data_IF_354264041817
#
_entry.id   IF_354264041817
#
_cell.length_a   1.000
_cell.length_b   1.000
_cell.length_c   1.000
_cell.angle_alpha   90.00
_cell.angle_beta   90.00
_cell.angle_gamma   90.00
#
_symmetry.space_group_name_H-M   'P 1'
#
loop_
_entity.id
_entity.type
_entity.pdbx_description
1 polymer ?
#
# COMPACT_ATOMS: atom_id res chain seq x y z
N UNK A 1 -46.84 11.79 4.51
CA UNK A 1 -46.08 11.65 5.91
C UNK A 1 -44.89 11.59 5.69
N UNK A 2 -43.62 12.71 6.10
CA UNK A 2 -43.22 12.13 6.01
C UNK A 2 -41.89 11.58 7.02
N UNK A 3 -41.18 10.20 6.48
CA UNK A 3 -40.35 9.62 7.30
C UNK A 3 -39.78 10.06 8.82
N UNK A 4 -39.80 9.25 9.71
CA UNK A 4 -38.99 10.23 10.81
C UNK A 4 -37.79 9.92 10.36
N UNK A 5 -36.85 10.90 10.58
CA UNK A 5 -35.34 10.81 10.45
C UNK A 5 -34.68 9.72 11.48
N UNK A 6 -34.76 9.11 12.78
CA UNK A 6 -34.56 8.05 13.09
C UNK A 6 -35.22 6.86 12.67
N UNK A 7 -35.95 6.96 12.37
CA UNK A 7 -36.43 5.41 11.65
C UNK A 7 -35.67 4.93 10.23
N UNK A 8 -35.90 6.61 9.63
CA UNK A 8 -34.43 6.30 8.55
C UNK A 8 -33.15 5.77 8.63
N UNK A 9 -32.15 6.41 9.73
CA UNK A 9 -31.53 5.87 10.29
C UNK A 9 -31.29 4.94 10.70
N UNK A 10 -32.76 4.02 11.25
CA UNK A 10 -32.49 2.91 11.83
C UNK A 10 -31.84 2.98 13.95
N UNK A 11 -32.17 4.41 14.07
CA UNK A 11 -31.79 4.51 15.60
C UNK A 11 -32.79 5.17 16.89
N UNK A 12 -32.67 4.48 17.80
CA UNK A 12 -33.69 5.94 18.79
C UNK A 12 -33.64 7.17 19.40
N UNK A 13 -34.50 7.75 19.64
CA UNK A 13 -34.69 9.30 19.78
C UNK A 13 -33.79 9.81 20.65
N UNK A 14 -32.90 8.72 21.43
CA UNK A 14 -32.23 8.92 22.83
C UNK A 14 -30.64 8.78 22.48
N UNK A 15 -30.62 8.62 20.91
CA UNK A 15 -29.37 8.04 19.99
C UNK A 15 -28.15 9.21 20.44
N UNK A 16 -27.07 9.00 20.68
CA UNK A 16 -25.83 9.97 20.82
C UNK A 16 -25.27 10.55 19.72
N UNK A 17 -24.51 11.55 19.07
CA UNK A 17 -24.04 12.00 18.29
C UNK A 17 -22.93 10.87 17.34
N UNK A 18 -22.75 9.78 18.58
CA UNK A 18 -21.40 8.90 17.70
C UNK A 18 -21.98 7.42 16.88
N UNK A 19 -23.41 7.74 17.76
CA UNK A 19 -24.92 6.27 17.39
C UNK A 19 -25.48 6.70 16.07
N UNK A 20 -25.81 8.33 16.12
CA UNK A 20 -26.14 9.19 14.55
C UNK A 20 -25.18 8.66 13.76
N UNK A 21 -23.71 9.54 13.68
CA UNK A 21 -22.81 8.62 12.80
C UNK A 21 -22.54 7.72 12.86
N UNK A 22 -22.91 6.66 13.29
CA UNK A 22 -22.55 5.03 13.14
C UNK A 22 -23.06 4.63 12.10
N UNK A 23 -24.72 4.96 12.56
CA UNK A 23 -26.00 4.44 11.42
C UNK A 23 -25.91 4.79 10.45
N UNK A 24 -25.75 6.33 10.43
CA UNK A 24 -25.54 6.90 9.23
C UNK A 24 -24.54 6.32 7.91
N UNK A 25 -23.47 6.18 8.66
CA UNK A 25 -22.44 5.30 7.71
C UNK A 25 -22.69 4.03 7.49
N UNK A 26 -23.62 3.26 8.31
CA UNK A 26 -24.13 1.80 7.83
C UNK A 26 -24.87 2.35 6.80
N UNK A 27 -26.03 3.10 6.61
CA UNK A 27 -27.08 3.59 5.50
C UNK A 27 -26.07 4.22 4.36
N UNK A 28 -25.18 4.67 4.37
CA UNK A 28 -24.70 5.09 3.39
C UNK A 28 -23.82 4.27 2.49
N UNK A 29 -23.19 3.31 3.13
CA UNK A 29 -22.22 2.30 2.68
C UNK A 29 -23.37 1.00 1.84
N UNK A 30 -24.87 0.53 2.66
CA UNK A 30 -25.35 0.06 1.56
C UNK A 30 -26.14 0.69 0.53
N UNK A 31 -26.61 2.24 0.92
CA UNK A 31 -27.35 2.38 -0.59
C UNK A 31 -26.33 3.15 -1.00
N UNK A 32 -24.95 3.12 -1.25
CA UNK A 32 -24.09 3.52 -2.22
C UNK A 32 -24.24 3.89 -3.36
N UNK A 33 -24.25 4.35 -4.63
CA UNK A 33 -24.19 4.23 -5.86
C UNK A 33 -23.39 3.66 -6.26
N UNK A 34 -21.73 3.02 -6.40
CA UNK A 34 -20.97 2.03 -6.59
C UNK A 34 -21.61 1.07 -6.60
N UNK A 35 -21.98 0.45 -5.40
CA UNK A 35 -22.37 -0.82 -5.09
C UNK A 35 -23.78 -0.90 -5.40
N UNK A 36 -24.48 -0.15 -5.77
CA UNK A 36 -25.87 -0.36 -6.17
C UNK A 36 -26.10 0.12 -7.75
N UNK A 37 -25.13 0.75 -8.66
CA UNK A 37 -25.22 0.88 -10.05
C UNK A 37 -26.70 0.85 -10.49
N UNK A 38 -27.40 2.28 -11.08
CA UNK A 38 -27.96 2.04 -11.38
C UNK A 38 -29.89 1.80 -11.00
N UNK A 39 -29.93 1.17 -9.66
CA UNK A 39 -31.24 1.33 -8.46
C UNK A 39 -31.36 2.97 -7.88
N UNK A 40 -32.36 3.36 -8.50
CA UNK A 40 -33.64 4.13 -8.21
C UNK A 40 -34.08 4.30 -6.89
N UNK A 41 -34.13 2.88 -6.40
CA UNK A 41 -34.70 2.84 -4.73
C UNK A 41 -33.40 3.45 -3.75
N UNK A 42 -32.27 2.95 -3.84
CA UNK A 42 -30.96 3.22 -3.45
C UNK A 42 -30.43 4.50 -3.08
N UNK A 43 -30.60 5.20 -4.64
CA UNK A 43 -30.23 6.57 -4.48
C UNK A 43 -32.04 7.34 -3.63
N UNK A 44 -32.72 6.78 -3.68
CA UNK A 44 -33.59 7.34 -2.80
C UNK A 44 -33.42 7.42 -1.14
N UNK A 45 -33.17 6.43 -1.06
CA UNK A 45 -32.68 6.07 0.98
C UNK A 45 -31.40 6.47 1.05
N UNK A 46 -30.56 6.37 0.04
CA UNK A 46 -29.45 7.36 0.25
C UNK A 46 -29.43 8.99 0.44
N UNK A 47 -30.35 9.88 -0.53
CA UNK A 47 -30.58 11.15 -0.20
C UNK A 47 -31.90 11.26 1.13
N UNK A 48 -32.45 10.27 1.80
CA UNK A 48 -33.19 10.54 2.74
C UNK A 48 -32.31 10.19 3.98
N UNK A 49 -31.47 9.17 3.77
CA UNK A 49 -30.13 9.18 5.23
C UNK A 49 -29.05 10.17 5.02
N UNK A 50 -28.79 11.10 4.22
CA UNK A 50 -28.02 12.26 4.09
C UNK A 50 -28.75 13.07 4.51
N UNK A 51 -30.12 13.59 4.17
CA UNK A 51 -30.79 14.70 5.12
C UNK A 51 -30.80 14.47 6.35
N UNK A 52 -31.48 12.76 6.44
CA UNK A 52 -31.34 12.73 8.16
C UNK A 52 -30.03 12.83 8.76
N UNK A 53 -29.15 12.72 8.47
CA UNK A 53 -27.87 12.90 8.75
C UNK A 53 -27.39 14.21 9.40
N UNK A 54 -27.80 15.30 8.25
CA UNK A 54 -27.34 16.53 8.07
C UNK A 54 -28.36 17.49 9.36
N UNK A 55 -30.00 17.14 9.98
CA UNK A 55 -30.34 17.42 10.76
C UNK A 55 -29.70 17.03 12.43
N UNK A 56 -30.20 15.61 12.42
CA UNK A 56 -29.21 15.03 13.53
C UNK A 56 -27.87 15.14 13.64
N UNK A 57 -27.09 15.31 13.50
CA UNK A 57 -25.83 15.84 13.13
C UNK A 57 -25.11 16.88 14.27
N UNK A 58 -26.51 18.26 13.56
CA UNK A 58 -26.07 19.10 14.14
C UNK A 58 -26.98 19.45 15.24
N UNK A 59 -26.90 19.65 16.92
CA UNK A 59 -27.40 19.55 18.15
C UNK A 59 -28.49 20.86 18.04
N UNK A 60 -28.66 21.80 17.17
CA UNK A 60 -29.42 22.85 17.20
C UNK A 60 -30.70 22.24 16.58
N UNK A 61 -29.52 21.81 15.04
CA UNK A 61 -31.02 21.59 14.44
C UNK A 61 -31.97 20.07 14.66
N UNK A 62 -31.09 19.18 15.54
CA UNK A 62 -31.55 17.94 16.31
C UNK A 62 -32.63 18.32 17.25
N UNK A 63 -32.10 19.55 17.87
CA UNK A 63 -33.02 20.57 18.97
C UNK A 63 -34.45 20.69 18.08
N UNK A 64 -34.26 21.32 17.21
CA UNK A 64 -35.63 21.91 16.46
C UNK A 64 -36.42 21.05 15.95
N UNK A 65 -36.05 20.24 15.20
CA UNK A 65 -36.48 18.72 14.65
C UNK A 65 -37.34 17.57 16.11
N UNK A 66 -36.44 17.52 17.34
CA UNK A 66 -37.14 17.03 18.11
C UNK A 66 -38.40 17.88 19.12
N UNK A 67 -38.35 19.00 18.66
CA UNK A 67 -39.49 19.92 19.28
C UNK A 67 -40.64 20.21 17.99
N UNK A 68 -40.56 20.60 16.78
CA UNK A 68 -41.62 20.58 15.81
C UNK A 68 -41.35 19.75 14.58
N UNK A 69 -40.60 18.61 14.58
CA UNK A 69 -40.35 17.33 13.66
C UNK A 69 -40.59 18.17 12.29
N UNK A 70 -41.01 17.73 11.06
CA UNK A 70 -40.46 17.95 9.69
C UNK A 70 -40.83 19.36 9.45
N UNK A 71 -41.75 20.24 9.99
CA UNK A 71 -42.77 21.35 10.25
C UNK A 71 -41.85 22.47 10.86
N UNK A 72 -40.49 22.00 11.60
CA UNK A 72 -39.47 22.91 11.98
C UNK A 72 -38.61 23.70 10.62
N UNK A 73 -39.05 23.11 9.51
CA UNK A 73 -38.03 23.41 8.08
C UNK A 73 -38.86 24.07 7.15
N UNK A 74 -39.96 24.05 7.29
CA UNK A 74 -41.18 24.30 6.21
C UNK A 74 -41.58 25.45 5.94
N UNK A 75 -41.73 26.45 6.91
CA UNK A 75 -42.31 28.27 7.27
C UNK A 75 -40.88 28.80 7.60
N UNK A 76 -40.53 29.26 6.41
CA UNK A 76 -39.68 31.03 6.70
C UNK A 76 -38.56 31.37 6.96
N UNK A 77 -37.59 31.40 6.41
CA UNK A 77 -36.42 32.20 6.71
C UNK A 77 -35.39 31.79 7.13
N UNK A 78 -34.44 31.83 6.40
CA UNK A 78 -32.62 32.13 6.44
C UNK A 78 -31.58 30.74 7.10
N UNK A 79 -32.07 29.71 6.11
CA UNK A 79 -30.76 28.73 5.40
C UNK A 79 -31.33 27.59 4.85
N UNK A 80 -30.55 27.49 4.09
CA UNK A 80 -30.21 26.34 2.77
C UNK A 80 -31.20 25.98 1.96
N UNK A 81 -31.96 26.65 1.61
CA UNK A 81 -33.14 26.05 0.30
C UNK A 81 -32.24 26.13 -0.85
N UNK A 82 -31.04 25.39 -0.95
CA UNK A 82 -30.48 24.98 -1.55
C UNK A 82 -30.04 23.45 -2.03
N UNK A 83 -30.87 23.47 -2.93
CA UNK A 83 -30.89 21.15 -3.56
C UNK A 83 -29.42 20.62 -3.40
N UNK A 84 -29.25 20.11 -2.25
CA UNK A 84 -28.06 19.63 -1.98
C UNK A 84 -27.96 18.97 -3.66
N UNK A 85 -27.20 18.94 -4.68
CA UNK A 85 -26.58 18.81 -5.76
C UNK A 85 -25.63 17.26 -5.27
N UNK A 86 -25.99 15.90 -6.20
CA UNK A 86 -25.77 14.50 -5.69
C UNK A 86 -23.93 14.89 -5.31
N UNK A 87 -23.21 15.59 -6.76
CA UNK A 87 -21.75 16.39 -6.10
C UNK A 87 -21.66 16.63 -4.73
N UNK A 88 -22.59 17.28 -4.48
CA UNK A 88 -22.26 18.37 -3.06
C UNK A 88 -22.23 17.48 -2.11
N UNK A 89 -23.24 16.67 -1.93
CA UNK A 89 -23.16 15.58 -1.09
C UNK A 89 -22.04 14.45 -0.77
N UNK A 90 -21.60 13.93 -2.39
CA UNK A 90 -20.26 13.05 -2.61
C UNK A 90 -18.93 13.73 -2.36
N UNK A 91 -18.90 15.18 -2.55
CA UNK A 91 -17.56 15.73 -2.03
C UNK A 91 -17.73 16.06 -0.28
N UNK A 92 -18.95 16.79 -0.10
CA UNK A 92 -18.88 16.57 1.75
C UNK A 92 -18.54 14.74 2.47
N UNK A 93 -18.64 13.96 1.76
CA UNK A 93 -18.89 12.55 1.66
C UNK A 93 -17.14 12.46 1.58
N UNK A 94 -16.58 12.84 0.40
CA UNK A 94 -15.25 12.73 0.59
C UNK A 94 -13.97 13.42 1.41
N UNK A 95 -14.57 14.83 1.79
CA UNK A 95 -13.83 15.44 2.78
C UNK A 95 -13.91 14.53 4.43
N UNK A 96 -15.17 14.09 4.65
CA UNK A 96 -15.53 13.35 5.74
C UNK A 96 -15.39 11.46 5.51
N UNK A 97 -15.15 10.73 4.41
CA UNK A 97 -14.20 10.02 4.37
C UNK A 97 -13.12 9.96 3.83
N UNK A 98 -12.63 10.86 3.15
CA UNK A 98 -11.45 10.67 2.39
C UNK A 98 -10.47 10.86 3.41
N UNK A 99 -10.44 11.32 4.25
CA UNK A 99 -9.50 11.48 5.97
C UNK A 99 -9.55 9.64 6.58
N UNK A 100 -10.31 9.00 6.15
CA UNK A 100 -10.19 7.62 7.00
C UNK A 100 -10.21 6.73 6.16
N UNK A 101 -9.98 6.44 4.65
CA UNK A 101 -9.60 4.64 4.06
C UNK A 101 -8.46 5.23 3.06
N UNK A 102 -8.15 6.42 2.96
CA UNK A 102 -6.53 6.37 2.00
C UNK A 102 -5.38 6.99 2.95
N UNK A 103 -4.10 6.35 2.87
CA UNK A 103 -3.06 6.54 4.03
C UNK A 103 -2.54 8.43 3.79
N UNK A 104 -3.26 8.75 5.07
CA UNK A 104 -2.15 10.16 5.50
C UNK A 104 -2.69 11.46 5.49
N UNK A 105 -3.66 11.95 6.32
CA UNK A 105 -4.46 13.32 5.76
C UNK A 105 -5.30 13.41 7.49
N UNK A 106 -4.66 13.71 8.72
CA UNK A 106 -5.03 14.08 9.98
C UNK A 106 -5.62 15.29 9.49
N UNK A 107 -6.39 16.04 9.22
CA UNK A 107 -6.53 17.54 8.95
C UNK A 107 -8.32 17.75 8.70
N UNK A 108 -8.91 17.71 9.73
CA UNK A 108 -10.56 18.21 9.24
C UNK A 108 -11.61 17.89 10.37
N UNK A 109 -11.47 18.38 11.49
CA UNK A 109 -12.15 18.99 12.72
C UNK A 109 -11.37 18.59 13.87
N UNK A 110 -10.31 19.96 14.15
CA UNK A 110 -10.70 20.41 15.72
C UNK A 110 -10.25 21.38 15.27
N UNK A 111 -11.99 22.28 15.76
CA UNK A 111 -11.60 23.68 16.11
C UNK A 111 -12.54 23.31 17.53
N UNK A 112 -12.25 24.06 18.40
CA UNK A 112 -12.64 23.77 20.01
C UNK A 112 -12.32 22.26 20.69
N UNK A 113 -11.41 22.10 21.17
CA UNK A 113 -10.18 21.76 21.64
C UNK A 113 -9.19 22.19 22.53
N UNK A 114 -8.60 22.51 23.37
CA UNK A 114 -7.76 23.38 24.12
C UNK A 114 -6.43 22.07 24.61
N UNK A 115 -5.81 22.17 23.95
CA UNK A 115 -4.46 20.94 23.79
C UNK A 115 -3.80 21.37 23.53
N UNK A 116 -2.83 22.00 24.22
CA UNK A 116 -1.55 22.98 23.50
C UNK A 116 -0.35 21.32 23.77
N UNK A 117 -0.51 20.51 23.40
CA UNK A 117 0.55 19.27 23.31
C UNK A 117 1.72 20.01 22.44
N UNK A 118 2.87 19.79 23.21
CA UNK A 118 4.13 20.40 22.76
C UNK A 118 4.45 19.39 21.74
N UNK A 119 4.63 20.44 20.58
CA UNK A 119 5.23 19.17 19.03
C UNK A 119 6.17 18.79 19.35
N UNK A 120 6.24 18.21 19.97
CA UNK A 120 8.01 17.09 20.20
C UNK A 120 8.66 17.02 18.42
N UNK A 121 9.83 17.08 18.67
CA UNK A 121 10.79 16.97 17.09
C UNK A 121 11.00 15.60 17.18
N UNK A 122 10.93 14.77 15.71
CA UNK A 122 11.11 14.27 15.24
C UNK A 122 12.26 13.78 14.42
N UNK A 123 13.05 12.91 15.21
CA UNK A 123 14.34 12.61 14.13
C UNK A 123 14.48 12.19 13.11
N UNK A 124 15.31 12.14 12.11
CA UNK A 124 15.14 11.94 10.97
C UNK A 124 15.22 10.31 10.50
N UNK A 125 14.50 9.65 9.72
CA UNK A 125 14.20 8.62 9.14
C UNK A 125 15.77 8.10 8.52
N UNK A 126 15.78 6.63 9.27
CA UNK A 126 16.67 5.76 8.27
C UNK A 126 16.32 5.18 6.88
N UNK A 127 16.79 4.87 5.69
CA UNK A 127 16.48 4.27 4.71
C UNK A 127 17.86 3.51 4.53
N UNK A 128 17.30 1.86 4.69
CA UNK A 128 17.67 0.89 3.85
C UNK A 128 17.42 -0.23 2.99
N UNK A 129 18.21 -0.62 2.17
CA UNK A 129 17.81 -1.30 1.42
C UNK A 129 18.09 -2.95 1.88
N UNK A 130 17.28 -3.73 1.73
CA UNK A 130 17.35 -4.99 2.12
C UNK A 130 16.95 -5.91 1.20
N UNK A 131 18.40 -6.98 0.70
CA UNK A 131 18.10 -7.41 -0.32
C UNK A 131 17.55 -8.67 0.03
N UNK A 132 16.51 -9.28 -0.68
CA UNK A 132 15.87 -10.48 -1.01
C UNK A 132 15.36 -12.03 -1.71
N UNK A 133 16.00 -13.25 -1.72
CA UNK A 133 16.02 -14.36 -1.94
C UNK A 133 14.35 -14.40 -2.90
N UNK A 134 14.15 -14.95 -4.22
CA UNK A 134 12.87 -15.40 -4.61
C UNK A 134 11.85 -16.47 -3.27
N UNK A 135 12.50 -17.14 -2.04
CA UNK A 135 12.63 -18.18 -1.52
C UNK A 135 12.15 -17.58 -0.47
N UNK A 136 12.34 -16.23 0.19
CA UNK A 136 12.28 -15.55 1.28
C UNK A 136 10.93 -14.55 1.16
N UNK A 137 11.11 -14.31 0.28
CA UNK A 137 9.81 -13.49 -0.66
C UNK A 137 8.62 -14.68 -0.83
N UNK A 138 8.84 -15.67 -1.20
CA UNK A 138 7.40 -16.87 -0.94
C UNK A 138 6.71 -17.06 0.25
N UNK A 139 8.01 -17.34 1.00
CA UNK A 139 7.53 -17.97 2.20
C UNK A 139 7.67 -16.35 3.40
N UNK A 140 7.81 -15.19 3.29
CA UNK A 140 8.32 -14.49 4.37
C UNK A 140 9.30 -14.51 5.77
N UNK A 141 9.85 -13.59 6.23
CA UNK A 141 11.06 -14.08 6.78
C UNK A 141 11.15 -12.90 7.67
N UNK A 142 11.90 -12.99 9.18
CA UNK A 142 12.59 -12.50 9.95
C UNK A 142 13.78 -12.12 9.75
N UNK A 143 14.16 -10.97 9.00
CA UNK A 143 15.74 -10.65 9.01
C UNK A 143 16.06 -9.95 9.77
N UNK A 144 17.20 -10.18 11.14
CA UNK A 144 17.89 -9.23 11.78
C UNK A 144 19.12 -8.62 11.03
N UNK A 145 19.18 -6.91 11.19
CA UNK A 145 19.62 -6.38 10.34
C UNK A 145 20.59 -5.33 11.45
N UNK A 146 21.73 -4.95 11.42
CA UNK A 146 22.22 -4.03 12.14
C UNK A 146 22.26 -2.93 11.16
N UNK A 147 21.98 -1.94 12.32
CA UNK A 147 20.99 -0.19 12.04
C UNK A 147 22.20 0.62 12.68
N UNK A 148 23.33 1.02 11.88
CA UNK A 148 23.84 2.45 12.69
C UNK A 148 22.96 3.64 12.74
N UNK A 149 22.37 4.12 13.73
CA UNK A 149 22.15 5.18 14.05
C UNK A 149 22.64 6.20 15.15
N UNK A 150 21.90 7.43 15.28
CA UNK A 150 22.40 8.33 15.70
C UNK A 150 21.30 8.10 17.46
N UNK A 151 22.35 8.04 18.45
CA UNK A 151 20.95 8.12 19.64
C UNK A 151 21.84 8.98 20.48
N UNK A 152 20.96 9.57 21.49
CA UNK A 152 21.23 10.49 22.66
C UNK A 152 22.33 9.95 23.32
N UNK A 153 23.65 10.51 23.44
CA UNK A 153 24.22 10.43 24.77
C UNK A 153 24.38 10.28 25.83
N UNK A 154 24.49 9.32 26.53
CA UNK A 154 24.73 9.30 28.04
C UNK A 154 25.15 10.53 28.45
N UNK A 155 24.38 11.05 29.73
CA UNK A 155 24.76 12.60 30.40
C UNK A 155 24.75 13.29 29.82
N UNK A 156 23.89 13.44 28.41
CA UNK A 156 23.32 14.54 27.61
C UNK A 156 22.46 15.14 28.92
N UNK A 157 22.89 16.83 28.74
CA UNK A 157 21.69 17.23 29.67
C UNK A 157 21.06 18.85 28.69
N UNK A 158 19.73 19.16 28.82
CA UNK A 158 19.20 19.61 27.94
C UNK A 158 18.31 20.86 28.33
N UNK A 159 18.19 22.57 28.07
CA UNK A 159 17.75 23.59 29.27
C UNK A 159 17.02 23.88 28.17
N UNK A 160 16.11 24.90 29.13
CA UNK A 160 14.50 24.99 28.16
C UNK A 160 15.42 26.29 27.12
N UNK A 161 14.78 26.50 25.65
CA UNK A 161 15.10 27.38 24.93
C UNK A 161 14.64 28.98 25.76
N UNK A 162 15.80 29.97 25.96
CA UNK A 162 15.15 31.03 26.23
C UNK A 162 14.50 32.06 25.55
N UNK A 163 14.92 31.76 24.04
CA UNK A 163 14.45 32.59 22.80
C UNK A 163 12.50 31.94 22.09
N UNK A 164 12.27 30.75 22.63
CA UNK A 164 10.98 30.14 22.25
C UNK A 164 9.79 30.31 23.84
N UNK A 165 10.90 30.16 25.01
CA UNK A 165 10.52 29.62 26.27
C UNK A 165 9.89 28.27 26.05
N UNK A 166 10.47 27.10 25.29
CA UNK A 166 10.08 25.92 25.04
C UNK A 166 9.11 25.78 24.23
N UNK A 167 8.93 26.60 23.76
CA UNK A 167 7.68 26.02 22.40
C UNK A 167 8.43 25.82 20.88
N UNK A 168 9.33 25.57 20.72
CA UNK A 168 9.64 25.21 19.50
C UNK A 168 9.94 26.24 18.40
N UNK A 169 9.17 27.43 18.42
CA UNK A 169 8.29 28.31 17.39
C UNK A 169 8.21 29.96 17.96
N UNK A 170 8.77 30.71 16.76
CA UNK A 170 8.71 32.05 17.71
C UNK A 170 7.86 32.66 15.87
N UNK A 171 7.15 34.05 16.94
CA UNK A 171 6.26 34.51 16.07
C UNK A 171 7.01 35.59 15.42
N UNK A 172 6.59 35.55 13.81
CA UNK A 172 7.83 36.84 12.89
C UNK A 172 6.35 37.55 12.45
N UNK A 173 6.46 38.96 12.61
CA UNK A 173 6.00 39.50 12.28
C UNK A 173 6.23 40.45 10.61
N UNK A 174 5.09 40.32 9.69
CA UNK A 174 5.99 40.69 8.34
C UNK A 174 5.21 42.02 7.69
N UNK A 175 5.68 42.74 7.67
CA UNK A 175 4.77 44.02 6.92
C UNK A 175 4.79 43.95 5.38
N UNK A 176 3.53 43.62 4.81
CA UNK A 176 3.31 43.34 3.19
C UNK A 176 1.91 44.49 3.37
N UNK A 177 2.21 44.40 1.62
CA UNK A 177 1.08 45.88 1.63
C UNK A 177 -0.12 45.51 1.81
N UNK A 178 -0.92 44.93 2.48
CA UNK A 178 -2.59 44.38 3.19
C UNK A 178 -1.66 45.00 4.85
N UNK A 179 -1.37 45.03 5.06
CA UNK A 179 -0.43 45.21 6.83
C UNK A 179 0.52 44.01 7.38
N UNK A 180 -0.06 44.03 8.71
CA UNK A 180 1.05 43.65 9.36
C UNK A 180 0.30 41.93 9.88
N UNK A 181 1.02 40.93 8.90
CA UNK A 181 1.20 39.42 8.71
C UNK A 181 1.86 38.62 10.18
N UNK A 182 1.48 38.06 10.92
CA UNK A 182 1.66 37.30 11.66
C UNK A 182 1.74 36.16 11.39
N UNK A 183 2.83 35.38 11.34
CA UNK A 183 2.90 34.13 11.35
C UNK A 183 4.37 32.96 12.29
N UNK A 184 3.72 32.26 12.04
CA UNK A 184 5.10 31.24 12.81
C UNK A 184 5.62 30.78 12.40
N UNK A 185 7.12 30.86 12.92
CA UNK A 185 8.26 30.36 12.26
C UNK A 185 9.10 29.59 13.20
N UNK A 186 9.81 28.40 13.42
CA UNK A 186 10.84 27.73 13.74
C UNK A 186 11.77 28.37 14.14
N UNK A 187 11.64 28.32 15.69
CA UNK A 187 12.72 28.96 16.52
C UNK A 187 14.57 28.35 15.85
N UNK A 188 15.01 30.01 15.57
CA UNK A 188 16.26 29.29 15.05
C UNK A 188 16.79 29.23 16.02
N UNK A 189 16.95 29.99 17.18
CA UNK A 189 17.94 28.98 18.17
C UNK A 189 18.28 27.68 18.78
N UNK A 190 16.96 27.02 18.78
CA UNK A 190 16.50 25.35 19.20
C UNK A 190 15.97 24.52 17.98
N UNK A 191 16.31 25.28 17.05
CA UNK A 191 15.57 24.55 15.75
C UNK A 191 14.82 23.90 15.44
N UNK A 192 13.50 24.11 16.09
CA UNK A 192 12.39 23.94 16.78
C UNK A 192 11.83 23.14 18.18
N UNK A 193 13.23 22.34 19.03
CA UNK A 193 13.03 21.39 19.48
C UNK A 193 12.40 22.02 20.84
N UNK A 194 12.40 23.56 21.01
CA UNK A 194 12.58 23.63 22.48
C UNK A 194 13.42 24.19 23.44
N UNK A 195 14.39 22.98 23.59
CA UNK A 195 15.49 23.13 23.90
C UNK A 195 17.18 23.17 23.91
N UNK A 196 17.91 23.55 24.52
CA UNK A 196 19.10 23.70 24.20
C UNK A 196 20.00 22.97 25.16
N UNK A 197 21.31 22.55 24.54
CA UNK A 197 21.83 21.42 24.95
C UNK A 197 22.60 22.27 26.44
N UNK A 198 22.77 21.65 27.43
CA UNK A 198 23.83 22.08 28.42
C UNK A 198 24.60 22.07 28.83
N UNK A 199 25.12 20.16 28.96
CA UNK A 199 26.30 19.74 28.95
C UNK A 199 25.78 18.72 28.10
N UNK A 200 27.12 18.33 27.74
CA UNK A 200 27.46 17.13 26.76
C UNK A 200 28.82 16.30 26.93
N UNK A 201 29.18 15.36 26.40
CA UNK A 201 29.92 14.52 26.69
C UNK A 201 31.09 14.93 25.10
N UNK A 202 31.95 14.53 25.26
CA UNK A 202 33.60 14.47 24.20
C UNK A 202 33.08 13.69 23.03
N UNK A 203 32.23 12.58 22.40
CA UNK A 203 32.05 11.66 22.01
C UNK A 203 30.41 11.81 21.63
N UNK A 204 29.80 13.32 21.95
CA UNK A 204 28.69 13.43 21.44
C UNK A 204 28.70 14.55 20.55
N UNK A 205 27.70 14.39 19.18
CA UNK A 205 27.77 15.53 18.35
C UNK A 205 27.50 17.37 18.45
N UNK A 206 27.66 18.28 17.86
CA UNK A 206 26.89 19.23 18.60
C UNK A 206 25.61 19.63 18.74
N UNK A 207 24.70 18.14 18.70
CA UNK A 207 23.26 17.89 19.01
C UNK A 207 23.06 17.18 20.09
N UNK A 208 24.32 16.73 21.00
CA UNK A 208 24.23 15.60 21.59
C UNK A 208 23.86 13.89 21.49
N UNK A 209 24.56 13.78 20.10
CA UNK A 209 23.88 12.63 19.47
C UNK A 209 25.45 11.76 19.27
N UNK A 210 25.37 10.35 19.51
CA UNK A 210 26.19 9.87 19.45
C UNK A 210 26.07 8.51 18.19
N UNK A 211 27.02 7.98 17.19
CA UNK A 211 26.16 6.81 16.17
C UNK A 211 26.52 5.82 17.42
N UNK A 212 25.13 4.66 17.09
CA UNK A 212 25.68 3.41 17.87
C UNK A 212 24.93 2.40 16.78
N UNK A 213 25.39 1.47 17.08
CA UNK A 213 25.42 -0.40 15.96
C UNK A 213 24.16 -0.71 17.25
N UNK A 214 22.80 -0.70 16.46
CA UNK A 214 21.50 -1.60 17.05
C UNK A 214 20.87 -2.72 16.34
N UNK A 215 21.19 -4.13 16.66
CA UNK A 215 20.34 -5.06 15.59
C UNK A 215 18.98 -4.69 15.90
N UNK A 216 18.08 -4.62 14.43
CA UNK A 216 16.54 -4.88 14.93
C UNK A 216 16.11 -5.76 13.78
N UNK A 217 15.33 -6.13 14.51
CA UNK A 217 14.35 -7.58 14.03
C UNK A 217 12.93 -7.10 12.96
N UNK A 218 13.09 -7.43 11.69
CA UNK A 218 12.40 -6.41 11.07
C UNK A 218 11.41 -7.92 10.17
N UNK A 219 10.16 -8.14 10.67
CA UNK A 219 9.10 -9.00 9.96
C UNK A 219 8.97 -8.49 8.69
N UNK A 220 9.31 -9.13 7.36
CA UNK A 220 8.81 -9.06 6.04
C UNK A 220 7.64 -10.24 5.72
N UNK A 221 6.45 -9.67 5.14
CA UNK A 221 5.66 -10.76 4.88
C UNK A 221 5.66 -11.35 3.65
N UNK A 222 4.95 -12.75 3.39
CA UNK A 222 5.15 -13.15 2.16
C UNK A 222 4.20 -12.00 1.27
N UNK A 223 4.99 -12.57 -0.13
CA UNK A 223 4.63 -11.73 -1.50
C UNK A 223 5.00 -10.40 -1.62
N UNK A 224 5.85 -9.72 -0.91
CA UNK A 224 6.57 -8.44 -0.85
C UNK A 224 7.22 -8.55 -2.70
N UNK A 225 6.44 -7.08 -2.90
CA UNK A 225 7.13 -6.39 -4.56
C UNK A 225 8.30 -5.56 -4.29
N UNK A 226 9.45 -5.83 -5.64
CA UNK A 226 10.36 -5.01 -5.42
C UNK A 226 9.95 -3.20 -5.45
N UNK A 227 10.34 -3.09 -4.86
CA UNK A 227 10.74 -1.12 -4.53
C UNK A 227 9.58 -1.14 -3.63
N UNK A 228 8.92 -1.66 -2.90
CA UNK A 228 8.23 -1.70 -1.41
C UNK A 228 8.79 -1.34 -0.41
N UNK A 229 8.32 -0.14 -0.04
CA UNK A 229 9.03 0.50 1.71
C UNK A 229 8.19 0.11 2.72
N UNK A 230 8.81 -0.97 3.60
CA UNK A 230 8.40 -1.34 5.13
C UNK A 230 8.62 -0.24 6.05
N UNK A 231 7.94 0.07 6.98
CA UNK A 231 8.33 1.11 7.88
C UNK A 231 8.19 0.79 9.44
N UNK A 232 9.18 0.87 9.98
CA UNK A 232 9.84 0.38 11.20
C UNK A 232 9.57 1.27 12.25
N UNK A 233 8.74 1.93 12.99
CA UNK A 233 8.32 3.30 13.97
C UNK A 233 9.59 3.09 14.40
N UNK A 234 10.11 4.40 15.11
CA UNK A 234 11.34 5.02 16.14
C UNK A 234 12.62 3.77 16.24
N UNK A 235 12.56 3.59 15.19
CA UNK A 235 14.20 2.95 14.97
C UNK A 235 14.79 3.43 13.43
N UNK A 236 14.38 4.78 13.55
CA UNK A 236 15.53 6.09 12.98
C UNK A 236 16.41 6.74 13.65
N UNK A 237 16.90 7.90 13.50
CA UNK A 237 17.64 8.71 14.44
C UNK A 237 17.32 9.45 15.38
N UNK A 238 17.48 9.23 16.54
CA UNK A 238 16.81 9.94 17.67
C UNK A 238 17.09 11.66 17.27
N UNK A 239 15.99 12.15 17.88
CA UNK A 239 15.80 13.66 18.13
C UNK A 239 16.54 14.24 19.54
N UNK A 240 17.04 15.40 19.30
CA UNK A 240 17.72 16.02 20.17
C UNK A 240 16.88 16.57 21.31
N UNK A 241 16.96 16.40 22.41
CA UNK A 241 16.23 16.60 23.65
C UNK A 241 14.79 15.69 24.06
N UNK A 242 13.81 16.05 24.21
CA UNK A 242 12.35 15.36 24.55
C UNK A 242 11.96 15.08 22.74
N UNK A 243 12.96 14.68 22.19
CA UNK A 243 12.12 14.63 21.01
C UNK A 243 11.70 13.03 20.31
N UNK A 244 10.86 12.56 19.90
CA UNK A 244 10.98 11.16 19.24
C UNK A 244 12.08 10.57 18.45
N UNK A 245 12.29 9.87 18.28
CA UNK A 245 13.18 9.10 16.80
C UNK A 245 12.40 8.65 15.84
N UNK A 246 13.33 8.88 14.70
CA UNK A 246 12.75 8.81 13.52
C UNK A 246 12.43 7.39 13.20
N UNK A 247 11.97 7.03 12.32
CA UNK A 247 11.27 5.88 11.61
C UNK A 247 12.55 5.51 10.34
N UNK A 248 12.52 3.62 10.56
CA UNK A 248 13.63 3.31 9.67
C UNK A 248 12.80 2.28 8.80
N UNK A 249 13.14 2.93 7.46
CA UNK A 249 12.56 3.04 6.52
C UNK A 249 13.25 2.04 5.12
N UNK A 250 12.63 0.69 5.24
CA UNK A 250 13.11 -0.33 4.58
C UNK A 250 12.94 -1.00 3.42
N UNK A 251 13.24 -0.33 2.41
CA UNK A 251 13.27 -0.31 0.77
C UNK A 251 13.44 -2.09 0.52
N UNK A 252 12.66 -2.62 -0.24
CA UNK A 252 12.90 -3.95 -0.40
C UNK A 252 13.41 -4.12 -1.74
N UNK A 253 14.64 -4.91 -2.11
CA UNK A 253 15.14 -4.96 -3.44
C UNK A 253 15.43 -6.49 -3.98
N UNK A 254 14.76 -6.98 -4.85
CA UNK A 254 14.90 -8.71 -5.08
C UNK A 254 15.93 -9.24 -5.90
N UNK A 255 16.85 -10.20 -5.29
CA UNK A 255 17.89 -10.98 -5.82
C UNK A 255 16.82 -11.89 -7.08
N UNK A 256 18.26 -11.23 -8.31
CA UNK A 256 17.98 -12.12 -9.28
C UNK A 256 18.20 -13.41 -9.03
N UNK A 257 17.08 -14.71 -9.55
CA UNK A 257 17.41 -15.60 -9.37
C UNK A 257 17.64 -16.25 -10.74
N UNK A 258 18.79 -17.13 -11.01
CA UNK A 258 19.14 -18.25 -12.01
C UNK A 258 18.61 -18.69 -12.38
N UNK A 259 17.39 -19.34 -12.32
CA UNK A 259 16.45 -20.03 -13.10
C UNK A 259 14.96 -19.43 -13.44
N UNK A 260 14.55 -18.31 -12.35
CA UNK A 260 13.08 -17.94 -12.02
C UNK A 260 12.83 -16.37 -12.29
N UNK A 261 12.34 -16.37 -13.23
CA UNK A 261 11.97 -14.77 -13.47
C UNK A 261 10.59 -14.49 -12.66
N UNK A 262 10.22 -13.45 -11.82
CA UNK A 262 9.13 -13.06 -11.42
C UNK A 262 8.23 -12.14 -12.29
N UNK A 263 7.07 -12.08 -12.46
CA UNK A 263 6.02 -11.13 -12.96
C UNK A 263 4.80 -10.89 -12.10
N UNK A 264 5.04 -10.12 -11.05
CA UNK A 264 4.08 -10.26 -10.81
C UNK A 264 3.93 -11.28 -9.67
N UNK A 265 2.44 -12.15 -9.63
CA UNK A 265 2.61 -12.88 -8.54
C UNK A 265 2.73 -14.68 -9.27
N UNK A 266 3.01 -14.19 -10.72
CA UNK A 266 3.33 -15.43 -11.33
C UNK A 266 5.40 -15.70 -11.85
N UNK A 267 5.39 -17.09 -11.63
CA UNK A 267 6.91 -16.82 -11.77
C UNK A 267 7.20 -17.81 -13.34
N UNK A 268 8.23 -17.50 -14.04
CA UNK A 268 8.39 -17.96 -14.98
C UNK A 268 9.96 -18.35 -15.42
N UNK A 269 9.97 -20.13 -15.58
CA UNK A 269 10.86 -20.78 -15.79
C UNK A 269 11.09 -21.44 -17.03
N UNK A 270 12.52 -20.88 -18.26
CA UNK A 270 12.53 -21.74 -19.20
C UNK A 270 12.95 -22.94 -18.70
N UNK A 271 12.37 -23.99 -19.76
CA UNK A 271 12.96 -25.52 -19.42
C UNK A 271 13.43 -26.09 -21.21
N UNK A 272 14.42 -26.20 -21.23
CA UNK A 272 14.95 -26.88 -22.08
C UNK A 272 15.17 -28.59 -22.08
N UNK A 273 14.68 -29.02 -23.21
CA UNK A 273 14.54 -30.45 -23.21
C UNK A 273 15.41 -30.56 -24.46
N UNK A 274 15.63 -32.24 -24.75
CA UNK A 274 16.34 -32.65 -26.17
C UNK A 274 15.32 -33.07 -27.26
N UNK A 275 15.52 -33.03 -28.08
CA UNK A 275 14.38 -33.69 -29.07
C UNK A 275 14.62 -34.63 -28.88
N UNK A 276 14.78 -35.85 -28.17
CA UNK A 276 14.52 -37.30 -28.02
C UNK A 276 13.44 -36.88 -27.11
N UNK A 277 13.75 -36.07 -25.72
CA UNK A 277 12.78 -36.09 -24.66
C UNK A 277 11.79 -34.89 -25.38
N UNK A 278 11.28 -34.66 -26.11
CA UNK A 278 10.11 -33.80 -27.01
C UNK A 278 9.58 -35.22 -27.93
N UNK A 279 10.18 -35.95 -28.39
CA UNK A 279 9.46 -36.65 -29.26
C UNK A 279 8.84 -37.68 -28.41
N UNK A 280 9.66 -38.09 -27.64
CA UNK A 280 9.50 -39.70 -26.68
C UNK A 280 8.40 -39.37 -25.56
N UNK A 281 8.57 -38.18 -24.82
CA UNK A 281 8.07 -37.93 -23.90
C UNK A 281 8.74 -38.11 -22.52
N UNK A 282 8.92 -37.64 -21.34
CA UNK A 282 9.39 -38.04 -20.35
C UNK A 282 9.00 -37.10 -19.18
N UNK A 283 9.23 -37.51 -17.75
CA UNK A 283 8.91 -36.85 -16.78
C UNK A 283 10.53 -36.03 -16.10
N UNK A 284 10.27 -34.59 -16.43
CA UNK A 284 11.73 -34.27 -15.43
C UNK A 284 11.10 -32.92 -14.30
N UNK A 285 12.43 -33.17 -13.31
CA UNK A 285 12.23 -32.07 -12.38
C UNK A 285 12.45 -31.02 -12.44
N UNK A 286 12.00 -30.18 -12.38
CA UNK A 286 12.23 -28.48 -11.98
C UNK A 286 12.09 -28.17 -10.86
N UNK A 287 13.64 -26.99 -10.51
CA UNK A 287 13.21 -26.09 -9.51
C UNK A 287 11.86 -25.51 -9.12
N UNK A 288 11.54 -24.90 -8.05
CA UNK A 288 10.38 -24.04 -7.46
C UNK A 288 10.77 -23.76 -6.08
N UNK A 289 9.71 -22.94 -6.32
CA UNK A 289 10.10 -21.84 -4.71
C UNK A 289 9.87 -22.38 -3.29
N UNK A 290 8.83 -23.82 -3.56
CA UNK A 290 8.93 -24.55 -2.20
C UNK A 290 9.50 -26.02 -2.55
N UNK A 291 10.52 -25.92 -3.45
CA UNK A 291 11.31 -27.40 -3.83
C UNK A 291 10.94 -27.73 -4.85
N UNK A 292 11.81 -28.87 -5.11
CA UNK A 292 11.36 -29.50 -6.27
C UNK A 292 9.90 -30.10 -6.78
N UNK A 293 9.69 -29.66 -8.13
CA UNK A 293 8.37 -30.82 -8.67
C UNK A 293 8.68 -31.57 -10.39
N UNK A 294 8.39 -32.57 -10.03
CA UNK A 294 8.21 -33.10 -11.08
C UNK A 294 6.55 -32.73 -11.98
N UNK A 295 7.10 -32.46 -13.42
CA UNK A 295 6.56 -32.68 -14.34
C UNK A 295 6.27 -33.35 -15.38
N UNK A 296 5.03 -33.95 -16.00
CA UNK A 296 5.30 -34.97 -17.19
C UNK A 296 4.90 -33.89 -18.24
N UNK A 297 5.78 -34.37 -19.14
CA UNK A 297 6.11 -33.62 -20.78
C UNK A 297 5.85 -34.91 -21.68
N UNK A 298 4.55 -34.55 -21.87
CA UNK A 298 3.59 -35.14 -23.20
C UNK A 298 4.53 -35.64 -24.76
N UNK A 299 4.28 -36.92 -25.45
CA UNK A 299 5.45 -37.12 -26.49
C UNK A 299 4.84 -36.02 -27.50
N UNK A 300 5.44 -35.94 -28.21
CA UNK A 300 5.06 -34.77 -29.37
C UNK A 300 4.99 -33.43 -29.21
N UNK A 301 5.84 -33.05 -27.88
CA UNK A 301 5.74 -31.67 -27.04
C UNK A 301 6.33 -30.34 -27.79
N UNK A 302 5.86 -29.30 -28.48
CA UNK A 302 6.06 -28.41 -29.53
C UNK A 302 7.46 -27.44 -28.42
N UNK A 303 7.88 -27.28 -29.14
CA UNK A 303 8.85 -25.62 -28.64
C UNK A 303 8.21 -24.71 -28.53
N UNK A 304 8.02 -23.73 -27.39
CA UNK A 304 7.10 -22.70 -26.95
C UNK A 304 5.77 -23.00 -26.23
N UNK A 305 5.54 -24.14 -26.19
CA UNK A 305 4.69 -24.48 -25.40
C UNK A 305 4.31 -24.18 -23.56
N UNK A 306 3.38 -23.30 -23.07
CA UNK A 306 3.67 -23.22 -21.64
C UNK A 306 2.65 -24.16 -21.43
N UNK A 307 3.40 -24.65 -19.98
CA UNK A 307 2.84 -25.44 -19.25
C UNK A 307 2.51 -24.77 -17.78
N UNK A 308 1.38 -24.49 -17.19
CA UNK A 308 0.95 -24.02 -15.89
C UNK A 308 0.53 -24.65 -15.03
N UNK A 309 1.50 -24.54 -13.80
CA UNK A 309 1.38 -25.13 -12.71
C UNK A 309 0.85 -24.27 -11.81
N UNK A 310 -0.56 -24.35 -11.23
CA UNK A 310 -1.54 -24.01 -10.25
C UNK A 310 -1.00 -24.05 -9.06
N UNK A 311 -0.84 -22.40 -8.50
CA UNK A 311 -0.49 -22.08 -6.95
C UNK A 311 0.91 -22.52 -7.06
N UNK A 312 2.13 -22.77 -7.78
CA UNK A 312 3.55 -22.42 -7.61
C UNK A 312 4.15 -21.44 -7.89
N UNK A 313 3.28 -20.30 -7.56
CA UNK A 313 3.96 -19.11 -8.39
C UNK A 313 3.81 -18.38 -6.60
N UNK A 314 4.56 -17.13 -6.22
CA UNK A 314 3.99 -16.43 -5.17
C UNK A 314 2.86 -15.89 -4.60
N UNK A 315 2.78 -15.68 -3.14
CA UNK A 315 1.73 -15.49 -1.95
C UNK A 315 1.71 -13.99 -2.27
N UNK A 316 0.37 -13.65 -2.90
CA UNK A 316 0.03 -12.32 -2.90
C UNK A 316 -0.10 -11.75 -1.41
N UNK A 317 0.14 -10.22 -1.50
CA UNK A 317 0.21 -9.75 -0.23
C UNK A 317 -1.47 -9.13 0.22
N UNK A 318 -1.88 -8.86 -1.03
CA UNK A 318 -3.52 -7.66 -0.87
C UNK A 318 -4.91 -9.10 -1.41
N UNK A 319 -4.09 -10.79 -1.78
CA UNK A 319 -5.50 -11.29 -1.95
C UNK A 319 -5.31 -12.57 -1.23
N UNK A 320 -6.48 -12.98 -1.12
CA UNK A 320 -6.71 -14.90 -0.74
C UNK A 320 -5.78 -15.71 -2.15
N UNK A 321 -4.77 -15.76 -1.97
CA UNK A 321 -3.88 -17.09 -2.64
C UNK A 321 -2.86 -16.60 -3.34
N UNK A 322 -2.02 -17.95 -4.03
CA UNK A 322 -0.70 -17.71 -4.99
C UNK A 322 -0.94 -17.66 -6.14
N UNK A 323 -0.15 -17.23 -7.03
CA UNK A 323 0.25 -17.00 -8.57
C UNK A 323 0.69 -18.65 -8.50
N UNK A 324 0.97 -18.39 -10.06
CA UNK A 324 1.24 -19.50 -11.00
C UNK A 324 2.69 -19.63 -11.48
N UNK A 325 3.59 -20.73 -11.61
CA UNK A 325 4.55 -21.15 -12.29
C UNK A 325 4.35 -21.44 -13.37
N UNK A 326 4.27 -20.67 -14.81
CA UNK A 326 4.48 -20.78 -16.31
C UNK A 326 6.67 -21.21 -16.63
N UNK A 327 5.64 -22.36 -17.38
CA UNK A 327 6.94 -23.47 -17.67
C UNK A 327 6.97 -23.08 -19.01
N UNK A 328 7.98 -22.20 -19.52
CA UNK A 328 8.08 -22.37 -20.91
C UNK A 328 9.15 -23.36 -21.21
N UNK A 329 8.66 -24.48 -22.27
CA UNK A 329 9.20 -25.12 -22.76
C UNK A 329 10.09 -24.71 -24.47
N UNK A 330 11.37 -25.26 -24.29
CA UNK A 330 12.45 -24.92 -25.46
C UNK A 330 12.95 -26.19 -25.80
N UNK A 331 12.71 -26.66 -26.82
CA UNK A 331 13.08 -28.04 -27.67
C UNK A 331 15.10 -27.58 -28.24
N UNK A 332 16.03 -27.71 -27.55
CA UNK A 332 16.93 -27.28 -27.82
C UNK A 332 18.05 -28.60 -28.75
N UNK A 333 18.39 -27.85 -29.92
CA UNK A 333 18.92 -28.26 -31.03
C UNK A 333 20.53 -28.39 -30.70
N UNK A 334 21.21 -29.49 -30.76
CA UNK A 334 22.60 -29.31 -30.98
C UNK A 334 23.26 -28.85 -31.77
N UNK A 335 24.52 -28.15 -32.01
CA UNK A 335 25.17 -27.49 -32.84
C UNK A 335 26.59 -28.27 -33.30
N UNK A 336 26.49 -29.20 -32.54
CA UNK A 336 27.27 -30.78 -33.54
C UNK A 336 27.31 -32.06 -33.06
N UNK A 337 27.32 -32.78 -34.39
CA UNK A 337 26.93 -33.99 -34.34
C UNK A 337 27.99 -34.73 -34.55
N UNK A 338 28.27 -36.27 -34.34
CA UNK A 338 29.01 -37.45 -34.66
C UNK A 338 28.53 -37.61 -36.03
N UNK A 339 28.91 -39.01 -36.46
CA UNK A 339 28.69 -39.40 -37.54
C UNK A 339 27.68 -40.41 -37.43
N UNK A 340 27.10 -41.02 -36.35
CA UNK A 340 26.54 -42.08 -36.43
C UNK A 340 25.11 -40.95 -36.22
N UNK A 341 24.68 -40.04 -35.53
CA UNK A 341 24.20 -38.81 -34.90
C UNK A 341 23.98 -38.63 -36.44
N UNK A 342 24.15 -38.23 -37.35
CA UNK A 342 24.11 -37.55 -38.75
C UNK A 342 23.72 -38.56 -39.40
N UNK A 343 24.13 -39.68 -39.55
CA UNK A 343 23.69 -40.60 -40.51
C UNK A 343 22.28 -40.79 -40.32
N UNK A 344 21.68 -40.50 -38.48
CA UNK A 344 20.05 -40.83 -38.13
C UNK A 344 19.14 -39.77 -38.67
N UNK A 345 20.13 -38.29 -38.66
CA UNK A 345 19.05 -37.87 -39.28
C UNK A 345 19.09 -37.50 -40.65
N UNK A 346 20.07 -37.90 -41.03
CA UNK A 346 19.67 -37.93 -42.32
C UNK A 346 19.12 -38.78 -43.19
N UNK A 347 18.59 -40.22 -42.60
CA UNK A 347 17.62 -40.95 -42.52
C UNK A 347 16.32 -40.65 -42.63
N UNK A 348 16.26 -39.97 -41.31
CA UNK A 348 15.19 -39.07 -41.22
C UNK A 348 14.49 -38.10 -42.17
N UNK A 349 15.24 -37.49 -42.71
CA UNK A 349 14.75 -36.27 -43.45
C UNK A 349 13.54 -36.73 -44.35
N UNK A 350 13.20 -37.52 -44.81
CA UNK A 350 12.45 -38.10 -45.85
C UNK A 350 11.26 -39.12 -45.41
N UNK A 351 11.28 -39.00 -44.24
CA UNK A 351 10.40 -39.40 -43.45
C UNK A 351 8.82 -38.49 -43.27
N UNK A 352 7.48 -39.03 -43.63
CA UNK A 352 6.56 -37.90 -43.08
C UNK A 352 6.40 -37.30 -41.46
N UNK A 353 6.75 -37.86 -40.55
CA UNK A 353 6.36 -37.35 -39.36
C UNK A 353 7.31 -36.45 -39.03
N UNK A 354 8.70 -36.62 -40.09
CA UNK A 354 9.61 -35.36 -39.66
C UNK A 354 9.79 -34.00 -40.46
N UNK A 355 8.69 -34.32 -41.74
CA UNK A 355 7.97 -32.86 -42.36
C UNK A 355 7.46 -32.00 -41.15
N UNK A 356 7.69 -30.92 -40.92
CA UNK A 356 7.20 -29.71 -40.37
C UNK A 356 5.77 -29.53 -41.30
N UNK A 357 4.90 -29.74 -40.08
CA UNK A 357 3.41 -29.21 -40.54
C UNK A 357 2.66 -28.78 -39.77
N UNK A 358 3.03 -27.31 -39.18
CA UNK A 358 2.67 -26.34 -38.27
C UNK A 358 1.22 -26.03 -38.26
N UNK A 359 -0.16 -26.85 -37.64
CA UNK A 359 -1.27 -26.53 -37.56
C UNK A 359 -1.72 -25.06 -36.97
N UNK A 360 -2.95 -24.41 -37.70
CA UNK A 360 -3.69 -23.65 -37.13
C UNK A 360 -3.81 -23.21 -35.72
N UNK A 361 -3.47 -24.32 -34.97
CA UNK A 361 -3.26 -24.17 -33.28
C UNK A 361 -2.04 -23.73 -32.93
N UNK A 362 -1.33 -23.97 -34.11
CA UNK A 362 0.52 -23.33 -33.40
C UNK A 362 0.53 -22.13 -33.84
N UNK A 363 0.43 -21.21 -32.95
CA UNK A 363 0.71 -20.05 -33.33
C UNK A 363 1.86 -19.56 -33.13
N UNK A 364 2.36 -18.89 -34.40
CA UNK A 364 3.29 -19.17 -34.63
C UNK A 364 4.01 -17.86 -33.14
N UNK A 365 5.80 -17.93 -33.12
CA UNK A 365 6.31 -17.00 -32.16
C UNK A 365 5.97 -15.85 -32.64
N UNK A 366 5.84 -15.10 -33.77
CA UNK A 366 5.56 -13.94 -34.23
C UNK A 366 4.00 -13.36 -33.53
N UNK A 367 2.76 -14.63 -33.95
CA UNK A 367 1.66 -14.33 -33.67
C UNK A 367 1.64 -14.11 -32.09
N UNK A 368 2.35 -15.01 -31.42
CA UNK A 368 2.09 -14.99 -29.94
C UNK A 368 2.88 -13.66 -29.66
N UNK A 369 3.64 -12.93 -29.82
CA UNK A 369 4.47 -11.53 -29.79
C UNK A 369 3.57 -10.64 -30.13
N UNK A 370 2.90 -10.79 -31.20
CA UNK A 370 1.83 -9.81 -31.60
C UNK A 370 0.45 -9.76 -30.83
N UNK A 371 0.18 -10.61 -30.32
CA UNK A 371 -0.87 -11.04 -29.49
C UNK A 371 -0.59 -10.65 -27.96
N UNK A 372 0.73 -9.78 -27.63
CA UNK A 372 0.78 -9.43 -26.33
C UNK A 372 1.12 -7.82 -26.32
N UNK A 373 1.32 -7.37 -27.60
CA UNK A 373 1.50 -6.32 -27.90
C UNK A 373 0.00 -5.52 -28.43
N UNK A 374 -1.21 -6.09 -28.83
CA UNK A 374 -2.49 -5.90 -29.40
C UNK A 374 -3.41 -6.03 -28.34
#
# INVERSE_FOLDING_TARGET
MKEDYYDILGIGKNATAAEIKKAYRKKAIEYHPDKNPGDAKAEEMFKKAAEAYEVLSDPNKKSRYDQYGHAAFEGGGGFGGGGMNMDDIFSQFGDIFGGAFGGGGFSGFSGFGGGGGQRRVKGSNLRIRVKLTLEEIANGVEKKIKVRRKVQAEGVTYQTCGTCGGRGQVTKITNTILGRMQTAATCSTCGGSGQIIDKKPSDADANGLKVSEETVSINIPAGVEEGMQLKVPNKGNDAPGNGVPGDLLVAIETEEHDTLKREGDNLHYDLYISISEAVLGTSKEIDAVGGKVRIKLEAGIQSGKILRLRGKGITSLNGYGSGDLLVHVNVWTPKELNKEQKDFFERMQNNENFEPRPEKSDKSFFEKVKDMFS
#
